data_IF_955359594368
#
_entry.id   IF_955359594368
#
_cell.length_a   1.000
_cell.length_b   1.000
_cell.length_c   1.000
_cell.angle_alpha   90.00
_cell.angle_beta   90.00
_cell.angle_gamma   90.00
#
_symmetry.space_group_name_H-M   'P 1'
#
loop_
_entity.id
_entity.type
_entity.pdbx_description
1 polymer ?
#
# COMPACT_ATOMS: atom_id res chain seq x y z
N UNK A 1 -11.51 -7.37 -17.22
CA UNK A 1 -11.32 -5.59 -17.50
C UNK A 1 -12.18 -4.89 -18.00
N UNK A 2 -13.22 -5.54 -18.32
CA UNK A 2 -14.38 -5.11 -19.10
C UNK A 2 -15.41 -4.74 -18.17
N UNK A 3 -15.77 -5.05 -16.98
CA UNK A 3 -16.73 -5.55 -15.97
C UNK A 3 -16.87 -4.11 -14.98
N UNK A 4 -16.08 -3.23 -15.38
CA UNK A 4 -15.96 -1.75 -14.60
C UNK A 4 -16.77 -1.00 -15.64
N UNK A 5 -16.90 -1.21 -16.68
CA UNK A 5 -16.94 -0.14 -17.61
C UNK A 5 -18.61 0.37 -17.43
N UNK A 6 -20.01 -0.23 -16.69
CA UNK A 6 -21.38 -0.05 -16.95
C UNK A 6 -22.09 -0.06 -15.16
N UNK A 7 -21.91 -1.11 -14.43
CA UNK A 7 -22.41 -1.31 -12.69
C UNK A 7 -22.10 -0.44 -11.53
N UNK A 8 -23.30 0.15 -11.57
CA UNK A 8 -23.06 0.89 -10.26
C UNK A 8 -22.24 1.13 -9.48
N UNK A 9 -21.23 2.18 -9.01
CA UNK A 9 -20.24 2.65 -7.80
C UNK A 9 -20.28 2.36 -6.89
N UNK A 10 -21.31 1.69 -6.06
CA UNK A 10 -21.26 1.07 -5.30
C UNK A 10 -21.22 -0.68 -4.75
N UNK A 11 -21.46 -1.33 -6.07
CA UNK A 11 -21.22 -2.76 -6.05
C UNK A 11 -19.24 -2.80 -6.53
N UNK A 12 -18.61 -1.99 -6.48
CA UNK A 12 -17.59 -1.56 -7.10
C UNK A 12 -16.94 -1.52 -5.57
N UNK A 13 -17.45 -0.58 -4.51
CA UNK A 13 -16.63 -0.19 -3.03
C UNK A 13 -17.35 -1.26 -2.33
N UNK A 14 -18.24 -1.78 -2.30
CA UNK A 14 -18.58 -3.14 -1.46
C UNK A 14 -17.68 -4.50 -2.23
N UNK A 15 -18.04 -4.47 -3.25
CA UNK A 15 -16.58 -6.02 -3.93
C UNK A 15 -15.48 -5.75 -3.13
N UNK A 16 -14.76 -4.55 -3.17
CA UNK A 16 -13.51 -3.92 -2.86
C UNK A 16 -13.22 -4.04 -1.58
N UNK A 17 -13.91 -3.73 -0.99
CA UNK A 17 -14.15 -3.25 0.69
C UNK A 17 -14.00 -4.67 1.33
N UNK A 18 -15.27 -5.82 0.64
CA UNK A 18 -14.80 -7.13 1.11
C UNK A 18 -13.68 -8.03 0.98
N UNK A 19 -13.23 -7.80 -0.73
CA UNK A 19 -11.44 -8.21 -0.68
C UNK A 19 -10.78 -7.85 -0.17
N UNK A 20 -10.06 -6.46 0.44
CA UNK A 20 -8.81 -6.17 1.49
C UNK A 20 -9.52 -6.73 2.74
N UNK A 21 -10.74 -6.36 2.89
CA UNK A 21 -10.91 -7.68 4.18
C UNK A 21 -10.68 -8.90 4.51
N UNK A 22 -10.96 -9.69 3.24
CA UNK A 22 -10.85 -10.97 3.15
C UNK A 22 -9.18 -11.08 3.17
N UNK A 23 -8.34 -10.24 2.56
CA UNK A 23 -6.70 -10.55 2.60
C UNK A 23 -6.87 -10.11 4.45
N UNK A 24 -6.97 -9.17 4.81
CA UNK A 24 -6.61 -9.13 6.33
C UNK A 24 -6.95 -10.49 7.05
N UNK A 25 -8.01 -11.29 6.61
CA UNK A 25 -8.88 -12.38 7.39
C UNK A 25 -7.45 -13.80 7.12
N UNK A 26 -7.47 -13.74 5.49
CA UNK A 26 -6.61 -14.91 5.40
C UNK A 26 -5.37 -15.09 6.05
N UNK A 27 -4.47 -13.59 6.13
CA UNK A 27 -2.99 -13.93 7.06
C UNK A 27 -3.20 -14.00 8.46
N UNK A 28 -4.71 -13.50 9.15
CA UNK A 28 -4.69 -13.94 10.37
C UNK A 28 -4.78 -15.16 10.53
N UNK A 29 -5.94 -16.24 9.86
CA UNK A 29 -6.20 -17.38 9.62
C UNK A 29 -4.77 -18.35 9.41
N UNK A 30 -3.69 -17.72 8.79
CA UNK A 30 -2.47 -18.65 8.25
C UNK A 30 -1.63 -18.64 9.52
N UNK A 31 -2.08 -17.64 10.61
CA UNK A 31 -1.19 -17.65 11.51
C UNK A 31 -1.53 -18.44 12.65
N UNK A 32 -3.12 -18.50 13.04
CA UNK A 32 -3.89 -19.04 14.26
C UNK A 32 -3.80 -20.67 13.65
N UNK A 33 -3.78 -21.12 12.37
CA UNK A 33 -3.49 -22.27 12.09
C UNK A 33 -1.36 -22.99 12.04
N UNK A 34 -1.10 -21.99 11.82
CA UNK A 34 0.27 -22.41 11.65
C UNK A 34 0.83 -22.52 10.44
N UNK A 35 0.64 -22.20 9.09
CA UNK A 35 0.71 -22.46 8.24
C UNK A 35 1.07 -21.21 7.70
N UNK A 36 1.93 -20.56 7.63
CA UNK A 36 2.77 -19.59 6.92
C UNK A 36 3.76 -20.42 6.25
N UNK A 37 3.35 -19.64 4.96
CA UNK A 37 4.87 -20.38 3.42
C UNK A 37 5.40 -19.12 3.24
N UNK A 38 6.62 -18.98 3.18
CA UNK A 38 7.43 -17.64 2.31
C UNK A 38 6.98 -17.63 0.90
N UNK A 39 6.24 -18.85 0.03
CA UNK A 39 5.40 -18.37 -1.07
C UNK A 39 4.22 -17.33 -1.08
N UNK A 40 3.17 -17.87 0.27
CA UNK A 40 2.06 -17.17 0.78
C UNK A 40 2.43 -15.45 0.90
N UNK A 41 3.55 -15.49 1.63
CA UNK A 41 3.63 -13.81 2.37
C UNK A 41 4.15 -12.99 1.24
N UNK A 42 4.85 -13.66 -0.32
CA UNK A 42 5.41 -13.06 -1.00
C UNK A 42 3.96 -12.76 -1.92
N UNK A 43 3.39 -13.67 -2.04
CA UNK A 43 1.81 -13.43 -3.01
C UNK A 43 0.63 -12.85 -2.65
N UNK A 44 0.54 -12.35 -1.10
CA UNK A 44 0.16 -11.86 -0.22
C UNK A 44 0.75 -10.36 -0.74
N UNK A 45 1.74 -10.00 -0.42
CA UNK A 45 2.17 -8.38 -0.93
C UNK A 45 1.65 -8.25 -2.51
N UNK A 46 1.90 -9.25 -3.62
CA UNK A 46 2.04 -8.92 -4.81
C UNK A 46 0.48 -8.65 -4.56
N UNK A 47 -0.52 -8.94 -4.62
CA UNK A 47 -1.86 -9.45 -4.52
C UNK A 47 -2.58 -8.17 -4.05
N UNK A 48 -1.81 -7.51 -3.12
CA UNK A 48 -2.02 -5.95 -2.45
C UNK A 48 -1.77 -5.20 -3.38
N UNK A 49 -0.67 -5.31 -4.15
CA UNK A 49 0.14 -4.09 -4.89
C UNK A 49 -1.18 -4.60 -6.24
N UNK A 50 -0.72 -5.19 -6.25
CA UNK A 50 -2.31 -5.22 -8.22
C UNK A 50 -3.32 -4.54 -7.58
N UNK A 51 -3.63 -5.05 -6.30
CA UNK A 51 -5.55 -4.45 -6.05
C UNK A 51 -5.46 -2.96 -5.88
N UNK A 52 -4.19 -2.55 -5.18
CA UNK A 52 -3.92 -0.82 -4.76
C UNK A 52 -3.56 -0.35 -6.55
N UNK A 53 -3.31 -0.89 -7.44
CA UNK A 53 -3.06 -0.51 -8.98
C UNK A 53 -4.20 -0.51 -9.75
N UNK A 54 -4.70 -1.67 -9.01
CA UNK A 54 -6.64 -1.21 -10.15
C UNK A 54 -7.11 -0.35 -9.73
N UNK A 55 -7.18 0.35 -7.98
CA UNK A 55 -7.84 0.86 -7.74
C UNK A 55 -7.24 2.31 -7.84
N UNK A 56 -5.90 2.66 -8.17
CA UNK A 56 -5.48 3.56 -9.24
C UNK A 56 -6.14 4.35 -10.43
N UNK A 57 -5.95 2.62 -11.08
CA UNK A 57 -6.29 2.60 -12.36
C UNK A 57 -7.46 3.52 -12.52
N UNK A 58 -8.91 3.00 -11.57
CA UNK A 58 -10.37 3.45 -11.59
C UNK A 58 -10.63 4.88 -11.34
N UNK A 59 -9.65 5.45 -10.33
CA UNK A 59 -9.45 7.11 -9.91
C UNK A 59 -8.77 7.46 -11.02
N UNK A 60 -8.22 7.24 -12.19
CA UNK A 60 -7.50 7.60 -13.24
C UNK A 60 -8.51 7.69 -14.43
N UNK A 61 -9.07 6.59 -14.29
CA UNK A 61 -9.96 6.64 -15.26
C UNK A 61 -11.24 7.63 -15.49
N UNK A 62 -11.29 7.61 -14.01
CA UNK A 62 -12.86 8.96 -13.63
C UNK A 62 -11.88 10.16 -13.45
N UNK A 63 -11.05 10.33 -13.91
CA UNK A 63 -10.69 12.03 -14.04
C UNK A 63 -10.21 12.22 -12.84
N UNK A 64 -10.34 11.46 -11.12
CA UNK A 64 -10.28 11.87 -10.24
C UNK A 64 -8.76 12.62 -9.88
N UNK A 65 -7.99 11.78 -10.60
CA UNK A 65 -6.33 11.78 -10.78
C UNK A 65 -5.86 11.71 -11.77
N UNK A 66 -4.34 13.12 -11.93
CA UNK A 66 -4.13 13.08 -13.29
C UNK A 66 -3.83 11.70 -13.43
N UNK A 67 -3.30 11.44 -14.90
CA UNK A 67 -2.78 10.50 -15.57
C UNK A 67 -0.87 10.53 -14.98
N UNK A 68 -0.21 11.28 -14.46
CA UNK A 68 0.65 11.11 -14.23
C UNK A 68 0.85 10.81 -12.87
N UNK A 69 0.04 11.72 -12.42
CA UNK A 69 0.06 11.20 -10.73
C UNK A 69 0.02 10.01 -10.10
N UNK A 70 -1.33 9.63 -11.17
CA UNK A 70 -1.68 7.80 -11.00
C UNK A 70 -0.41 7.40 -11.13
N UNK A 71 0.04 7.16 -12.32
CA UNK A 71 1.05 6.36 -12.91
C UNK A 71 2.83 6.73 -11.44
N UNK A 72 2.77 7.79 -11.49
CA UNK A 72 3.58 7.88 -10.55
C UNK A 72 3.35 7.22 -9.01
N UNK A 73 2.66 7.59 -8.62
CA UNK A 73 2.00 7.14 -7.01
C UNK A 73 2.23 5.29 -7.14
N UNK A 74 1.72 5.16 -8.32
CA UNK A 74 1.66 3.02 -8.77
C UNK A 74 2.99 3.00 -8.87
N UNK A 75 3.78 3.73 -9.57
CA UNK A 75 5.42 3.41 -9.92
C UNK A 75 6.15 3.26 -8.92
N UNK A 76 5.92 4.19 -7.97
CA UNK A 76 6.63 4.50 -6.81
C UNK A 76 6.44 3.55 -6.33
N UNK A 77 4.93 2.88 -5.53
CA UNK A 77 4.94 1.70 -4.44
C UNK A 77 4.99 0.85 -5.10
N UNK A 78 5.00 0.08 -6.47
CA UNK A 78 5.48 -1.07 -6.48
C UNK A 78 7.36 -1.24 -7.05
N UNK A 79 7.54 -0.13 -7.45
CA UNK A 79 9.02 -0.14 -7.46
C UNK A 79 9.76 -0.47 -6.15
N UNK A 80 9.30 0.46 -5.34
CA UNK A 80 9.59 0.43 -3.82
C UNK A 80 9.84 -0.96 -3.31
N UNK A 81 8.59 -1.37 -3.37
CA UNK A 81 8.17 -2.62 -2.60
C UNK A 81 9.10 -4.19 -3.66
N UNK A 82 9.23 -3.97 -4.56
CA UNK A 82 9.97 -4.71 -5.28
C UNK A 82 11.66 -4.76 -4.97
N UNK A 83 12.43 -3.63 -5.05
CA UNK A 83 13.77 -3.43 -5.16
C UNK A 83 13.80 -3.93 -3.40
N UNK A 84 12.95 -3.65 -2.55
CA UNK A 84 13.26 -3.82 -0.77
C UNK A 84 13.20 -5.15 -0.76
N UNK A 85 12.11 -5.93 -1.51
CA UNK A 85 12.10 -7.57 -1.41
C UNK A 85 13.34 -8.29 -2.21
N UNK A 86 13.69 -7.81 -3.13
CA UNK A 86 15.18 -8.07 -3.80
C UNK A 86 16.46 -8.04 -2.83
N UNK A 87 16.38 -6.82 -1.95
CA UNK A 87 17.32 -6.49 -0.96
C UNK A 87 17.48 -7.53 0.42
N UNK A 88 15.51 -7.64 0.70
CA UNK A 88 15.56 -8.20 1.88
C UNK A 88 15.93 -10.13 1.46
N UNK A 89 15.90 -10.55 -0.13
CA UNK A 89 15.91 -12.23 -0.17
C UNK A 89 17.44 -12.03 -0.75
N UNK A 90 18.42 -11.10 -1.23
CA UNK A 90 19.61 -10.99 -0.75
C UNK A 90 20.81 -11.12 -0.04
N UNK A 91 20.47 -10.38 1.13
CA UNK A 91 20.44 -10.55 2.47
C UNK A 91 20.64 -11.74 3.22
N UNK A 92 20.42 -12.79 2.60
CA UNK A 92 20.39 -14.21 3.52
C UNK A 92 20.83 -14.37 4.42
N UNK A 93 19.87 -14.69 5.79
CA UNK A 93 20.48 -14.79 6.99
C UNK A 93 21.36 -14.39 8.13
N UNK A 94 22.39 -13.90 7.72
CA UNK A 94 23.92 -14.43 8.01
C UNK A 94 24.53 -12.72 8.22
N UNK A 95 23.98 -11.84 8.33
CA UNK A 95 24.97 -10.35 8.39
C UNK A 95 24.17 -9.52 9.19
N UNK A 96 23.56 -9.43 10.36
CA UNK A 96 24.33 -8.67 11.51
C UNK A 96 24.55 -7.47 11.27
N UNK A 97 23.51 -6.49 10.99
CA UNK A 97 23.30 -5.55 10.72
C UNK A 97 24.23 -4.22 11.56
N UNK A 98 25.27 -3.76 11.26
CA UNK A 98 26.26 -2.99 12.22
C UNK A 98 25.62 -1.38 11.80
N UNK A 99 25.60 -1.25 13.14
CA UNK A 99 24.99 0.21 13.26
C UNK A 99 25.18 1.38 12.33
N UNK A 100 24.34 2.23 11.37
CA UNK A 100 24.56 3.21 10.95
C UNK A 100 22.51 4.11 11.17
N UNK A 101 22.99 5.08 11.87
CA UNK A 101 21.95 6.28 12.47
C UNK A 101 21.44 7.00 11.44
N UNK A 102 21.47 6.64 10.40
CA UNK A 102 20.48 7.42 9.82
C UNK A 102 18.47 7.48 9.47
N UNK A 103 17.93 8.85 9.30
CA UNK A 103 16.93 8.92 9.61
C UNK A 103 16.02 8.03 8.68
N UNK A 104 16.38 7.79 7.59
CA UNK A 104 16.01 6.62 6.51
C UNK A 104 15.74 5.51 7.28
N UNK A 105 16.75 4.73 7.91
CA UNK A 105 16.86 3.56 8.73
C UNK A 105 15.87 3.81 10.23
N UNK A 106 15.84 4.58 10.83
CA UNK A 106 14.49 4.62 11.78
C UNK A 106 13.28 4.86 11.43
N UNK A 107 12.64 5.41 10.31
CA UNK A 107 11.34 5.03 9.89
C UNK A 107 11.33 3.99 8.90
N UNK A 108 12.46 3.21 8.46
CA UNK A 108 11.96 1.63 8.06
C UNK A 108 11.82 0.65 8.88
N UNK A 109 12.83 1.48 10.23
CA UNK A 109 12.59 0.14 11.48
C UNK A 109 11.15 0.69 12.31
N UNK A 110 10.84 1.79 12.64
CA UNK A 110 9.57 1.86 12.94
C UNK A 110 8.49 1.23 12.09
N UNK A 111 8.83 1.25 10.97
CA UNK A 111 7.67 0.73 9.82
C UNK A 111 7.60 -0.60 10.06
N UNK A 112 8.60 -1.34 9.68
CA UNK A 112 9.08 -2.36 9.75
C UNK A 112 8.96 -3.12 11.62
N UNK A 113 9.33 -2.48 12.20
CA UNK A 113 9.29 -2.92 13.36
C UNK A 113 8.05 -3.07 14.41
N UNK A 114 6.82 -2.37 13.86
CA UNK A 114 5.63 -2.04 14.64
C UNK A 114 4.57 -2.72 13.56
N UNK A 115 4.61 -3.85 13.37
CA UNK A 115 3.09 -4.53 12.52
C UNK A 115 1.85 -3.68 13.04
N UNK A 116 1.27 -3.07 13.31
CA UNK A 116 0.28 -2.85 13.68
C UNK A 116 0.17 -1.12 12.86
N UNK A 117 1.34 -0.18 13.00
CA UNK A 117 2.09 1.21 12.58
C UNK A 117 1.60 0.42 11.04
N UNK A 118 2.60 -0.42 10.07
CA UNK A 118 2.50 -0.93 8.91
C UNK A 118 1.06 -0.85 8.58
N UNK A 119 -0.04 -1.82 9.03
CA UNK A 119 -1.32 -1.92 9.22
C UNK A 119 -1.88 -0.91 8.72
N UNK A 120 -1.58 0.10 10.02
CA UNK A 120 -2.80 1.39 9.61
C UNK A 120 -2.34 1.83 8.67
N UNK A 121 -0.58 2.72 7.99
CA UNK A 121 -0.15 3.09 7.12
C UNK A 121 -0.83 2.26 5.75
N UNK A 122 -0.81 1.35 5.60
CA UNK A 122 -1.55 0.68 4.23
C UNK A 122 -3.14 0.75 4.42
N UNK A 123 -3.74 0.45 5.49
CA UNK A 123 -5.25 0.91 5.35
C UNK A 123 -5.18 2.43 5.51
N UNK A 124 -4.66 3.11 5.60
CA UNK A 124 -4.88 4.59 5.70
C UNK A 124 -4.77 5.11 4.07
N UNK A 125 -4.06 4.44 3.38
CA UNK A 125 -3.78 4.90 2.28
C UNK A 125 -4.61 4.05 0.70
N UNK A 126 -5.34 2.88 1.59
CA UNK A 126 -6.38 2.66 0.46
C UNK A 126 -6.98 3.32 1.05
N UNK A 127 -7.94 3.41 2.36
CA UNK A 127 -8.69 4.10 2.53
C UNK A 127 -9.12 5.74 2.17
N UNK A 128 -7.89 6.46 2.15
CA UNK A 128 -7.64 7.48 0.98
C UNK A 128 -8.21 7.28 -0.49
N UNK A 129 -7.75 6.28 -1.15
CA UNK A 129 -7.78 6.27 -2.42
C UNK A 129 -9.56 6.23 -2.74
N UNK A 130 -10.18 5.29 -1.68
CA UNK A 130 -11.61 4.61 -1.56
C UNK A 130 -12.39 6.37 -1.53
N UNK A 131 -12.29 6.44 -0.13
CA UNK A 131 -12.54 8.12 -0.06
C UNK A 131 -12.50 9.12 -1.44
N UNK A 132 -11.38 9.27 -2.23
CA UNK A 132 -11.64 9.99 -3.18
C UNK A 132 -12.60 9.58 -4.02
N UNK A 133 -12.41 8.53 -4.18
CA UNK A 133 -13.71 7.50 -4.96
C UNK A 133 -15.37 8.28 -5.05
N UNK A 134 -15.48 8.14 -3.20
CA UNK A 134 -16.85 8.28 -3.20
C UNK A 134 -17.15 9.68 -3.13
N UNK A 135 -15.75 10.63 -2.93
CA UNK A 135 -16.34 11.93 -2.75
C UNK A 135 -16.78 12.97 -4.16
N UNK A 136 -16.12 11.48 -5.36
CA UNK A 136 -16.23 12.37 -6.82
C UNK A 136 -17.76 11.73 -7.34
N UNK A 137 -18.23 10.72 -6.84
CA UNK A 137 -19.15 9.83 -7.36
C UNK A 137 -20.30 10.45 -6.56
N UNK A 138 -20.77 11.46 -6.10
CA UNK A 138 -21.55 12.28 -5.66
C UNK A 138 -21.84 12.35 -3.89
N UNK A 139 -20.87 12.20 -3.36
CA UNK A 139 -20.60 12.33 -1.72
C UNK A 139 -20.63 13.73 -1.65
N UNK A 140 -21.61 14.30 -0.86
CA UNK A 140 -21.97 15.83 -1.06
C UNK A 140 -20.79 16.66 -0.18
N UNK A 141 -20.76 17.67 -0.12
CA UNK A 141 -20.51 18.47 0.65
C UNK A 141 -20.21 18.45 1.91
N UNK A 142 -19.93 17.10 2.49
CA UNK A 142 -19.68 16.77 3.91
C UNK A 142 -18.15 16.91 4.31
N UNK A 143 -18.50 17.69 5.69
CA UNK A 143 -17.18 18.22 6.49
C UNK A 143 -16.69 16.57 6.93
N UNK A 144 -17.14 15.87 7.40
CA UNK A 144 -16.79 14.42 7.82
C UNK A 144 -16.01 13.51 6.72
N UNK A 145 -16.43 13.81 5.47
CA UNK A 145 -15.87 13.30 4.49
C UNK A 145 -14.55 14.23 4.01
N UNK A 146 -14.64 15.21 4.20
CA UNK A 146 -13.28 16.31 3.56
C UNK A 146 -12.35 15.79 4.98
N UNK A 147 -12.73 16.03 6.39
CA UNK A 147 -11.83 15.78 7.33
C UNK A 147 -11.13 14.07 7.35
N UNK A 148 -11.49 13.11 6.83
CA UNK A 148 -11.27 11.67 6.60
C UNK A 148 -11.01 11.58 5.63
N UNK A 149 -10.74 12.65 4.32
CA UNK A 149 -9.75 12.36 3.24
C UNK A 149 -8.69 13.18 3.80
N UNK A 150 -8.93 14.50 4.39
CA UNK A 150 -7.41 15.12 5.09
C UNK A 150 -6.71 13.87 5.91
N UNK A 151 -7.13 13.52 6.77
CA UNK A 151 -6.48 12.45 7.70
C UNK A 151 -6.31 10.92 7.22
N UNK A 152 -6.45 10.38 6.44
CA UNK A 152 -6.08 9.52 5.91
C UNK A 152 -5.31 10.08 4.98
N UNK A 153 -5.24 10.95 4.18
CA UNK A 153 -3.77 11.89 3.17
C UNK A 153 -2.78 12.03 3.99
N UNK A 154 -3.30 12.21 5.23
CA UNK A 154 -1.98 12.52 5.77
C UNK A 154 -1.02 11.19 6.19
N UNK A 155 -1.60 9.91 6.55
CA UNK A 155 -1.19 8.44 6.19
C UNK A 155 -0.84 8.05 5.13
N UNK A 156 -1.46 8.46 3.92
CA UNK A 156 -1.21 8.41 2.36
C UNK A 156 0.01 8.99 2.02
N UNK A 157 0.68 10.14 2.56
CA UNK A 157 1.81 11.10 2.43
C UNK A 157 3.14 10.54 3.27
N UNK A 158 2.80 9.69 4.61
CA UNK A 158 4.01 9.10 5.45
C UNK A 158 4.25 7.80 4.55
N UNK A 159 3.10 7.19 3.93
CA UNK A 159 3.45 5.83 3.16
C UNK A 159 4.88 6.05 2.03
N UNK A 160 4.10 7.21 1.35
CA UNK A 160 4.96 7.95 0.22
C UNK A 160 6.45 8.04 0.67
N UNK A 161 6.56 8.59 1.66
CA UNK A 161 7.91 8.85 2.51
C UNK A 161 8.51 7.38 2.37
N UNK A 162 7.62 6.58 3.14
CA UNK A 162 8.10 5.37 3.25
C UNK A 162 8.49 4.59 2.33
N UNK A 163 8.16 4.55 0.79
CA UNK A 163 8.50 4.24 -0.62
C UNK A 163 9.35 4.56 -1.12
N UNK A 164 9.54 5.90 -0.62
CA UNK A 164 10.89 6.57 -1.17
C UNK A 164 12.33 5.82 -0.47
N UNK A 165 11.74 5.79 0.96
CA UNK A 165 13.14 5.56 1.69
C UNK A 165 13.13 4.17 1.17
N UNK A 166 12.41 3.10 1.38
CA UNK A 166 12.57 1.73 0.48
C UNK A 166 13.63 1.89 -0.12
N UNK A 167 13.54 2.42 -1.20
CA UNK A 167 13.87 2.64 -2.47
C UNK A 167 15.58 3.11 -2.16
N UNK A 168 16.19 4.15 -1.83
CA UNK A 168 16.84 4.94 -1.12
C UNK A 168 17.85 4.29 -0.24
N UNK A 169 17.21 3.11 0.85
CA UNK A 169 17.91 2.25 0.97
C UNK A 169 18.56 1.27 0.55
N UNK A 170 17.63 0.19 -0.09
CA UNK A 170 18.21 -0.91 -0.43
C UNK A 170 18.82 -0.36 -1.85
N UNK A 171 18.65 0.88 -2.73
CA UNK A 171 19.92 1.46 -3.37
C UNK A 171 20.97 1.59 -3.18
N UNK A 172 21.18 2.37 -1.76
CA UNK A 172 22.18 1.99 -0.93
C UNK A 172 23.23 1.17 -0.74
N UNK A 173 22.23 0.01 -0.36
CA UNK A 173 22.92 -0.82 -0.07
C UNK A 173 23.10 -2.22 -0.83
N UNK A 174 22.67 -2.13 -2.44
CA UNK A 174 23.15 -2.84 -3.79
C UNK A 174 24.27 -2.43 -3.96
N UNK A 175 24.34 -1.29 -4.36
CA UNK A 175 25.99 -0.62 -4.64
C UNK A 175 26.83 -0.69 -3.84
N UNK A 176 27.19 -1.68 -2.59
CA UNK A 176 28.09 -2.27 -1.65
C UNK A 176 28.15 -3.54 -1.98
#
# INVERSE_FOLDING_TARGET
>A
MAVLSHDSPARFLGLYTISVGLDGIDGMLARLLNQESKLGAVLDMVIDRLSTLCLIMVLARKDIMSLGQAAGCAGIDVGSHWIWMIYKNSQGEHHKETGGRGLVKGILNAYYGNRMFMLSLCACSEVFYLLLFVKHGGGGRSEILDAAVWGTGIGWGIKQVTNVAQIAEAARKLDR
#
